data_IF_272824892752
#
_entry.id   IF_272824892752
#
_cell.length_a   1.000
_cell.length_b   1.000
_cell.length_c   1.000
_cell.angle_alpha   90.00
_cell.angle_beta   90.00
_cell.angle_gamma   90.00
#
_symmetry.space_group_name_H-M   'P 1'
#
loop_
_entity.id
_entity.type
_entity.pdbx_description
1 polymer ?
#
# COMPACT_ATOMS: atom_id res chain seq x y z
N UNK A 1 2.26 6.82 10.10
CA UNK A 1 2.67 6.24 8.52
C UNK A 1 1.87 5.12 7.43
N UNK A 2 1.89 5.19 6.79
CA UNK A 2 1.16 4.11 5.74
C UNK A 2 2.79 4.23 4.45
N UNK A 3 3.01 2.97 3.94
CA UNK A 3 3.53 1.82 2.88
C UNK A 3 2.59 1.56 1.90
N UNK A 4 2.07 2.03 0.98
CA UNK A 4 1.63 1.33 0.01
C UNK A 4 3.24 0.65 -1.14
N UNK A 5 2.74 -0.41 -1.86
CA UNK A 5 3.91 -0.87 -2.61
C UNK A 5 2.35 -2.14 -3.67
N UNK A 6 2.67 -2.09 -4.78
CA UNK A 6 1.96 -2.60 -5.98
C UNK A 6 3.16 -3.18 -6.58
N UNK A 7 3.16 -4.77 -6.93
CA UNK A 7 4.11 -5.12 -7.55
C UNK A 7 4.11 -5.97 -8.63
N UNK A 8 3.87 -5.16 -10.17
CA UNK A 8 3.55 -6.49 -11.62
C UNK A 8 4.10 -7.55 -11.26
N UNK A 9 3.71 -8.42 -12.31
CA UNK A 9 4.04 -9.79 -12.00
C UNK A 9 3.74 -10.44 -13.89
N UNK A 10 4.77 -10.16 -14.58
CA UNK A 10 4.56 -11.03 -15.82
C UNK A 10 4.10 -12.35 -16.21
N UNK A 11 2.54 -12.00 -16.75
CA UNK A 11 1.61 -13.34 -17.11
C UNK A 11 0.98 -13.49 -16.19
N UNK A 12 0.96 -12.74 -14.90
CA UNK A 12 -0.53 -12.25 -14.38
C UNK A 12 -1.16 -11.16 -14.78
N UNK A 13 -2.97 -11.05 -14.55
CA UNK A 13 -3.40 -9.97 -14.42
C UNK A 13 -3.41 -9.10 -13.55
N UNK A 14 -3.38 -9.44 -12.10
CA UNK A 14 -3.53 -8.75 -11.28
C UNK A 14 -1.57 -8.63 -10.33
N UNK A 15 -1.48 -7.60 -10.16
CA UNK A 15 -0.51 -6.97 -9.28
C UNK A 15 -0.43 -7.81 -7.84
N UNK A 16 0.48 -8.11 -6.93
CA UNK A 16 0.81 -7.87 -5.61
C UNK A 16 0.27 -6.79 -5.17
N UNK A 17 -0.33 -6.61 -4.41
CA UNK A 17 -0.79 -5.01 -3.47
C UNK A 17 -0.59 -5.21 -1.88
N UNK A 18 0.06 -4.71 -1.09
CA UNK A 18 0.72 -4.52 -0.04
C UNK A 18 -0.13 -3.00 0.48
N UNK A 19 -0.28 -3.13 1.93
CA UNK A 19 -0.28 -1.81 2.90
C UNK A 19 0.72 -2.11 3.60
N UNK A 20 1.31 -1.55 4.53
CA UNK A 20 1.62 -1.54 5.97
C UNK A 20 1.33 -0.02 6.99
N UNK A 21 0.67 -0.30 7.86
CA UNK A 21 0.64 1.10 8.90
C UNK A 21 1.19 0.81 9.90
N UNK A 22 2.03 1.99 10.23
CA UNK A 22 3.27 2.01 11.39
C UNK A 22 2.35 3.74 12.50
N UNK A 23 2.41 3.40 13.57
CA UNK A 23 2.38 4.73 14.47
C UNK A 23 4.04 4.42 15.50
N UNK A 24 4.24 5.40 15.37
CA UNK A 24 6.01 5.19 15.82
C UNK A 24 6.80 4.51 14.42
N UNK A 25 7.20 3.49 15.50
CA UNK A 25 7.92 2.74 15.04
C UNK A 25 7.40 1.22 14.66
N UNK A 26 6.36 0.87 15.43
CA UNK A 26 5.19 -0.27 15.59
C UNK A 26 4.12 -0.02 14.49
N UNK A 27 4.34 -1.36 13.94
CA UNK A 27 2.94 -1.49 12.72
C UNK A 27 1.64 -2.40 13.54
N UNK A 28 0.97 -1.73 12.99
CA UNK A 28 -0.39 -1.88 13.44
C UNK A 28 -1.34 -2.43 12.56
N UNK A 29 -1.06 -2.29 11.27
CA UNK A 29 -2.30 -2.72 10.71
C UNK A 29 -1.35 -3.14 9.58
N UNK A 30 -1.72 -4.53 8.37
CA UNK A 30 -1.68 -4.68 6.92
C UNK A 30 -2.51 -5.40 6.26
N UNK A 31 -1.89 -4.96 5.25
CA UNK A 31 -3.38 -5.72 4.05
C UNK A 31 -1.89 -6.44 2.81
N UNK A 32 -2.57 -7.49 2.76
CA UNK A 32 -1.53 -8.47 1.52
C UNK A 32 -3.06 -9.04 0.68
N UNK A 33 -2.66 -8.78 -0.74
CA UNK A 33 -3.64 -9.07 -1.59
C UNK A 33 -3.33 -10.98 -2.01
N UNK A 34 -2.35 -11.24 -1.56
CA UNK A 34 -1.98 -13.01 -2.03
C UNK A 34 -2.34 -13.36 -0.38
N UNK A 35 -2.85 -12.82 0.26
CA UNK A 35 -3.22 -13.69 1.53
C UNK A 35 -4.82 -14.42 0.59
N UNK A 36 -5.13 -16.17 1.34
CA UNK A 36 -6.17 -16.71 1.56
C UNK A 36 -7.45 -15.70 1.12
N UNK A 37 -7.45 -14.76 1.81
CA UNK A 37 -8.47 -13.96 2.09
C UNK A 37 -8.08 -12.55 2.48
N UNK A 38 -7.84 -12.02 1.73
CA UNK A 38 -7.27 -10.37 1.40
C UNK A 38 -8.31 -9.21 2.31
N UNK A 39 -7.81 -9.17 3.45
CA UNK A 39 -8.63 -8.03 4.22
C UNK A 39 -7.64 -7.57 5.12
N UNK A 40 -7.74 -6.32 5.68
CA UNK A 40 -7.40 -5.35 6.49
C UNK A 40 -6.76 -6.35 7.73
N UNK A 41 -5.97 -6.19 8.27
CA UNK A 41 -5.55 -6.81 9.70
C UNK A 41 -4.77 -6.51 10.59
N UNK A 42 -5.57 -6.60 12.21
CA UNK A 42 -4.62 -5.76 13.25
C UNK A 42 -3.51 -6.39 13.42
N UNK A 43 -2.35 -5.47 13.73
CA UNK A 43 -1.10 -5.93 14.07
C UNK A 43 -0.44 -5.71 15.33
N UNK A 44 -0.90 -4.93 16.17
CA UNK A 44 -0.74 -4.30 17.55
C UNK A 44 -2.55 -4.66 18.35
N UNK A 45 -2.05 -5.17 19.44
CA UNK A 45 -3.39 -5.28 20.58
C UNK A 45 -4.40 -4.27 20.67
N UNK A 46 -3.90 -3.08 20.34
CA UNK A 46 -4.44 -1.94 20.78
C UNK A 46 -5.28 -1.75 19.88
N UNK A 47 -5.18 -2.01 18.43
CA UNK A 47 -5.97 -2.03 17.49
C UNK A 47 -7.34 -3.40 17.45
N UNK A 48 -6.73 -4.06 17.94
CA UNK A 48 -8.03 -5.02 18.36
C UNK A 48 -9.31 -4.62 18.57
N UNK A 49 -9.36 -3.91 19.82
CA UNK A 49 -10.81 -3.16 20.06
C UNK A 49 -11.44 -2.39 18.90
N UNK A 50 -11.03 -1.87 17.96
CA UNK A 50 -11.62 -1.52 16.92
C UNK A 50 -13.08 -2.12 16.40
N UNK A 51 -14.39 -1.39 15.76
CA UNK A 51 -15.35 -2.26 15.71
C UNK A 51 -15.31 -3.39 14.41
N UNK A 52 -16.02 -3.90 14.05
CA UNK A 52 -15.80 -5.26 12.32
C UNK A 52 -16.42 -3.75 11.70
N UNK A 53 -17.06 -2.56 11.95
CA UNK A 53 -17.06 -1.93 10.74
C UNK A 53 -16.19 -0.85 10.25
N UNK A 54 -15.16 -1.31 11.21
CA UNK A 54 -13.83 -0.10 11.14
C UNK A 54 -12.70 -1.24 9.92
N UNK A 55 -12.91 -2.56 9.89
CA UNK A 55 -12.35 -3.27 9.33
C UNK A 55 -12.46 -3.77 8.20
N UNK A 56 -14.07 -3.81 8.20
CA UNK A 56 -14.60 -3.35 6.54
C UNK A 56 -14.31 -2.74 5.93
N UNK A 57 -14.47 -1.20 6.79
CA UNK A 57 -14.76 -0.05 5.58
C UNK A 57 -12.83 -0.26 5.38
N UNK A 58 -12.22 -0.40 5.62
CA UNK A 58 -10.83 0.02 5.72
C UNK A 58 -10.25 -1.20 4.36
N UNK A 59 -11.05 -2.24 4.40
CA UNK A 59 -10.85 -3.68 3.54
C UNK A 59 -11.43 -2.80 2.42
N UNK A 60 -12.53 -2.54 2.13
CA UNK A 60 -13.22 -2.21 0.86
C UNK A 60 -12.15 -1.00 0.19
N UNK A 61 -11.75 0.21 0.73
CA UNK A 61 -10.86 1.37 0.87
C UNK A 61 -9.90 0.58 0.19
N UNK A 62 -9.14 -0.21 0.57
CA UNK A 62 -7.50 -0.95 0.35
C UNK A 62 -8.22 -1.58 -1.03
N UNK A 63 -9.16 -2.10 -1.36
CA UNK A 63 -9.41 -2.63 -2.43
C UNK A 63 -9.81 -1.75 -3.85
N UNK A 64 -10.12 -0.66 -3.42
CA UNK A 64 -10.45 0.37 -4.38
C UNK A 64 -9.06 0.91 -4.73
N UNK A 65 -8.26 1.11 -3.39
CA UNK A 65 -7.19 1.54 -4.06
C UNK A 65 -5.99 0.56 -4.66
N UNK A 66 -6.07 -0.96 -4.25
CA UNK A 66 -4.99 -1.97 -5.08
C UNK A 66 -5.16 -1.22 -6.87
N UNK A 67 -7.13 -1.23 -7.40
CA UNK A 67 -7.32 -1.10 -8.63
C UNK A 67 -6.97 0.07 -9.28
N UNK A 68 -6.71 1.14 -8.41
CA UNK A 68 -6.11 2.27 -8.44
C UNK A 68 -4.19 2.26 -9.15
N UNK A 69 -3.79 1.40 -8.21
CA UNK A 69 -2.28 1.14 -8.13
C UNK A 69 -1.83 0.19 -9.47
N UNK A 70 -3.09 -0.40 -9.77
CA UNK A 70 -3.08 -1.46 -11.06
C UNK A 70 -3.06 -0.57 -12.21
N UNK A 71 -3.96 0.42 -12.36
CA UNK A 71 -4.10 1.53 -13.53
C UNK A 71 -2.79 1.90 -13.46
N UNK A 72 -2.44 2.41 -12.09
CA UNK A 72 -0.92 3.66 -12.22
C UNK A 72 0.42 2.78 -12.89
N UNK A 73 0.66 1.88 -12.12
CA UNK A 73 1.29 0.81 -13.28
C UNK A 73 1.15 1.03 -14.47
N UNK A 74 0.14 0.73 -15.26
CA UNK A 74 0.18 0.13 -16.80
C UNK A 74 0.12 1.51 -17.32
N UNK A 75 -0.39 2.55 -17.05
CA UNK A 75 -0.01 4.34 -17.27
C UNK A 75 1.48 4.36 -17.17
N UNK A 76 2.10 4.06 -15.97
CA UNK A 76 3.44 4.49 -16.15
C UNK A 76 4.56 3.39 -16.70
N UNK A 77 4.30 2.47 -16.95
CA UNK A 77 4.79 1.78 -17.96
C UNK A 77 5.00 2.17 -19.47
N UNK A 78 3.73 2.63 -19.78
CA UNK A 78 3.62 3.47 -21.30
C UNK A 78 4.25 4.59 -21.27
N UNK A 79 4.29 5.55 -20.00
CA UNK A 79 5.58 6.97 -19.93
C UNK A 79 6.31 6.86 -19.93
N UNK A 80 7.20 5.62 -19.72
CA UNK A 80 8.54 4.77 -19.75
C UNK A 80 8.61 4.34 -20.99
N UNK A 81 7.61 4.09 -21.51
CA UNK A 81 8.05 2.69 -23.23
C UNK A 81 8.47 1.62 -22.28
N UNK A 82 8.45 1.24 -21.25
CA UNK A 82 8.77 0.07 -20.69
C UNK A 82 8.15 -1.42 -21.08
N UNK A 83 8.76 -2.22 -21.43
CA UNK A 83 8.10 -3.75 -21.96
C UNK A 83 6.99 -4.46 -20.65
N UNK A 84 6.30 -5.33 -21.54
CA UNK A 84 5.06 -6.32 -20.33
C UNK A 84 6.02 -7.28 -19.83
N UNK A 85 7.18 -7.40 -20.22
CA UNK A 85 7.97 -8.49 -19.90
C UNK A 85 8.70 -8.09 -18.30
N UNK A 86 8.91 -6.70 -18.10
CA UNK A 86 9.59 -6.74 -16.90
C UNK A 86 8.64 -6.41 -15.95
N UNK A 87 9.44 -6.79 -14.74
CA UNK A 87 8.72 -6.77 -13.33
C UNK A 87 8.26 -5.33 -12.83
N UNK A 88 7.76 -4.49 -12.40
CA UNK A 88 7.75 -3.30 -12.32
C UNK A 88 7.22 -3.15 -10.49
N UNK A 89 7.11 -2.22 -9.92
CA UNK A 89 7.27 -2.14 -8.20
C UNK A 89 6.99 -0.21 -8.30
N UNK A 90 5.87 -0.64 -7.83
CA UNK A 90 5.40 1.31 -7.68
C UNK A 90 4.85 1.59 -5.95
N UNK A 91 5.69 2.51 -5.07
CA UNK A 91 5.70 2.76 -4.02
C UNK A 91 5.23 3.77 -3.80
N UNK A 92 4.47 4.07 -2.70
CA UNK A 92 3.89 5.53 -2.28
C UNK A 92 3.63 5.53 -0.97
N UNK A 93 4.17 6.34 -0.16
CA UNK A 93 3.87 6.65 1.84
C UNK A 93 3.42 7.85 1.69
N UNK A 94 2.35 7.88 2.70
CA UNK A 94 2.21 9.32 3.44
C UNK A 94 1.92 8.82 4.59
N UNK A 95 1.58 9.99 5.61
CA UNK A 95 1.92 10.02 6.78
C UNK A 95 1.42 11.62 7.80
N UNK A 96 1.94 11.35 9.00
CA UNK A 96 1.70 12.64 9.09
C UNK A 96 2.75 12.68 11.12
N UNK A 97 2.98 13.93 11.66
CA UNK A 97 4.17 13.70 12.46
C UNK A 97 3.19 15.04 13.46
N UNK A 98 2.80 14.05 14.84
CA UNK A 98 2.03 14.70 16.41
C UNK A 98 2.87 15.33 17.07
N UNK A 99 2.76 16.57 17.20
CA UNK A 99 3.66 16.47 18.76
C UNK A 99 2.93 16.27 19.72
N UNK A 100 3.44 16.09 21.34
CA UNK A 100 3.07 15.56 22.41
C UNK A 100 1.70 16.26 23.16
N UNK A 101 1.32 17.78 22.51
CA UNK A 101 0.57 17.97 23.00
C UNK A 101 -0.72 17.21 21.41
N UNK A 102 -0.56 16.79 21.39
CA UNK A 102 -1.68 16.51 20.04
C UNK A 102 -1.75 17.31 18.80
N UNK A 103 -0.78 18.26 19.54
CA UNK A 103 -1.04 19.50 18.02
C UNK A 103 -0.26 18.72 16.73
N UNK A 104 -0.85 19.19 15.21
CA UNK A 104 -0.11 18.65 14.35
C UNK A 104 0.97 19.26 13.64
N UNK A 105 2.08 19.10 13.57
CA UNK A 105 3.48 19.17 13.13
C UNK A 105 3.45 19.21 11.43
N UNK A 106 3.66 18.28 11.23
CA UNK A 106 3.80 18.12 9.76
C UNK A 106 3.13 16.46 8.72
N UNK A 107 3.02 17.11 7.61
CA UNK A 107 2.18 16.16 6.19
C UNK A 107 3.39 15.17 5.47
N UNK A 108 3.73 13.88 5.31
CA UNK A 108 4.57 13.45 4.85
C UNK A 108 4.19 12.52 3.33
N UNK A 109 4.31 12.87 2.36
CA UNK A 109 3.88 12.17 1.11
C UNK A 109 4.92 12.31 0.45
N UNK A 110 5.43 11.08 0.15
CA UNK A 110 6.08 10.27 -1.32
C UNK A 110 5.32 10.81 -2.61
N UNK A 111 6.19 11.06 -3.65
CA UNK A 111 5.32 10.98 -4.91
C UNK A 111 5.63 9.29 -5.45
N UNK A 112 4.71 9.47 -6.02
CA UNK A 112 4.64 7.53 -6.49
C UNK A 112 5.66 7.49 -7.19
N UNK A 113 7.01 5.89 -6.95
CA UNK A 113 7.90 5.90 -7.57
C UNK A 113 7.95 4.08 -8.15
N UNK A 114 8.43 4.56 -9.57
CA UNK A 114 8.09 3.11 -10.19
C UNK A 114 9.51 2.99 -10.31
N UNK A 115 10.14 1.09 -9.77
CA UNK A 115 11.03 0.67 -10.30
C UNK A 115 10.95 -0.05 -10.80
N UNK A 116 11.45 -0.76 -11.41
CA UNK A 116 11.89 -1.96 -12.48
C UNK A 116 12.84 -3.11 -11.56
N UNK A 117 12.10 -4.28 -11.20
CA UNK A 117 12.71 -5.37 -10.87
C UNK A 117 13.53 -5.97 -11.84
N UNK A 118 14.69 -5.89 -12.24
CA UNK A 118 15.73 -6.63 -12.75
C UNK A 118 16.00 -7.76 -11.79
N UNK A 119 15.49 -9.15 -12.30
CA UNK A 119 15.90 -10.45 -11.51
C UNK A 119 17.23 -10.46 -11.68
N UNK A 120 18.11 -10.52 -10.57
CA UNK A 120 19.66 -11.03 -10.72
C UNK A 120 19.51 -12.39 -10.95
#
# INVERSE_FOLDING_TARGET
>A
RYFYTAVSRPGLEEPRFIIVGYVDDMQFVRFDSDAPDPRMEPRARWVEQERPEYWDQATQRTKDTKQTFRANLNNLRGYYNQSEAGSHTLQEMYGCDVGSDGGFLRGMISSPTMAEITSL
#
